data_IF_924738168041
#
_entry.id   IF_924738168041
#
_cell.length_a   1.000
_cell.length_b   1.000
_cell.length_c   1.000
_cell.angle_alpha   90.00
_cell.angle_beta   90.00
_cell.angle_gamma   90.00
#
_symmetry.space_group_name_H-M   'P 1'
#
loop_
_entity.id
_entity.type
_entity.pdbx_description
1 polymer ?
#
# COMPACT_ATOMS: atom_id res chain seq x y z
N UNK A 1 0.74 4.36 -20.61
CA UNK A 1 -0.27 4.63 -19.24
C UNK A 1 1.00 5.87 -18.66
N UNK A 2 0.89 6.72 -18.52
CA UNK A 2 1.95 7.89 -17.72
C UNK A 2 1.93 7.46 -16.49
N UNK A 3 2.87 7.13 -15.51
CA UNK A 3 3.45 6.89 -14.43
C UNK A 3 2.42 8.34 -13.41
N UNK A 4 1.61 7.80 -12.78
CA UNK A 4 0.96 8.48 -12.03
C UNK A 4 1.69 9.05 -10.50
N UNK A 5 2.69 10.15 -11.15
CA UNK A 5 3.65 10.52 -10.34
C UNK A 5 3.04 12.01 -9.94
N UNK A 6 2.61 11.87 -7.92
CA UNK A 6 2.46 12.93 -7.23
C UNK A 6 3.19 14.12 -8.11
N UNK A 7 3.57 14.71 -8.81
CA UNK A 7 4.23 15.84 -10.05
C UNK A 7 3.15 16.14 -10.74
N UNK A 8 1.77 15.29 -10.56
CA UNK A 8 1.14 15.82 -12.02
C UNK A 8 0.12 17.62 -11.62
N UNK A 9 0.02 18.54 -12.00
CA UNK A 9 -0.51 19.21 -11.59
C UNK A 9 -2.15 18.98 -11.74
N UNK A 10 -2.80 18.33 -11.78
CA UNK A 10 -3.86 17.82 -11.68
C UNK A 10 -4.09 17.17 -10.37
N UNK A 11 -3.54 16.02 -10.24
CA UNK A 11 -3.01 15.29 -9.13
C UNK A 11 -2.84 16.13 -7.62
N UNK A 12 -2.40 17.29 -7.86
CA UNK A 12 -2.02 17.97 -6.78
C UNK A 12 -3.06 18.51 -6.42
N UNK A 13 -3.89 19.17 -7.41
CA UNK A 13 -5.49 19.84 -7.49
C UNK A 13 -6.47 19.11 -6.41
N UNK A 14 -6.82 17.84 -7.08
CA UNK A 14 -7.62 16.79 -6.35
C UNK A 14 -6.92 16.59 -5.21
N UNK A 15 -5.94 16.13 -4.87
CA UNK A 15 -5.53 16.37 -3.21
C UNK A 15 -6.06 17.20 -2.75
N UNK A 16 -5.67 18.52 -3.05
CA UNK A 16 -6.04 19.55 -2.49
C UNK A 16 -7.59 19.54 -2.04
N UNK A 17 -8.37 19.37 -3.27
CA UNK A 17 -9.35 19.62 -2.61
C UNK A 17 -9.98 18.20 -1.74
N UNK A 18 -9.71 16.79 -2.28
CA UNK A 18 -9.91 16.16 -0.81
C UNK A 18 -9.67 16.02 0.72
N UNK A 19 -8.24 16.96 0.66
CA UNK A 19 -7.65 17.85 2.02
C UNK A 19 -8.76 18.80 2.27
N UNK A 20 -9.51 19.77 1.31
CA UNK A 20 -10.16 20.47 2.57
C UNK A 20 -11.43 20.06 2.52
N UNK A 21 -11.66 19.16 2.07
CA UNK A 21 -13.15 18.25 2.42
C UNK A 21 -13.57 17.44 3.09
N UNK A 22 -12.17 16.56 3.32
CA UNK A 22 -12.03 15.27 4.14
C UNK A 22 -10.91 15.28 5.24
N UNK A 23 -10.43 16.07 5.18
CA UNK A 23 -9.46 16.66 6.05
C UNK A 23 -8.18 14.94 5.67
N UNK A 24 -8.39 14.22 5.06
CA UNK A 24 -7.70 13.13 4.75
C UNK A 24 -6.43 13.69 3.23
N UNK A 25 -5.21 12.96 3.45
CA UNK A 25 -4.55 13.02 1.54
C UNK A 25 -5.34 11.95 1.03
N UNK A 26 -4.97 12.27 -0.16
CA UNK A 26 -5.65 11.18 -1.55
C UNK A 26 -4.94 9.87 -1.52
N UNK A 27 -3.50 9.99 -0.82
CA UNK A 27 -3.31 8.33 -0.65
C UNK A 27 -3.32 7.87 0.26
N UNK A 28 -4.02 8.22 1.28
CA UNK A 28 -5.00 7.73 2.50
C UNK A 28 -6.35 7.17 2.33
N UNK A 29 -7.06 7.34 0.68
CA UNK A 29 -7.90 7.13 0.49
C UNK A 29 -7.99 5.23 -0.02
N UNK A 30 -8.87 4.45 0.47
CA UNK A 30 -9.01 3.09 0.26
C UNK A 30 -8.52 2.67 -1.71
N UNK A 31 -8.96 3.75 -2.73
CA UNK A 31 -8.58 3.36 -3.81
C UNK A 31 -7.98 4.93 -4.39
N UNK A 32 -7.31 5.43 -4.35
CA UNK A 32 -6.34 7.01 -4.97
C UNK A 32 -7.08 7.06 -6.23
N UNK A 33 -6.10 5.73 -7.17
CA UNK A 33 -6.15 5.95 -8.26
C UNK A 33 -7.99 5.68 -8.89
N UNK A 34 -8.64 5.15 -8.14
CA UNK A 34 -10.03 5.21 -8.89
C UNK A 34 -10.27 6.18 -8.78
N UNK A 35 -10.63 7.23 -7.63
CA UNK A 35 -10.86 8.78 -7.53
C UNK A 35 -10.27 9.78 -8.26
N UNK A 36 -9.06 9.57 -8.91
CA UNK A 36 -8.30 10.14 -9.46
C UNK A 36 -9.11 9.79 -11.09
N UNK A 37 -9.01 8.72 -11.23
CA UNK A 37 -9.88 8.24 -12.91
C UNK A 37 -11.06 8.95 -12.45
N UNK A 38 -12.18 8.50 -11.92
CA UNK A 38 -13.24 9.35 -11.42
C UNK A 38 -13.07 10.60 -11.89
N UNK A 39 -12.42 11.55 -10.80
CA UNK A 39 -12.01 12.91 -11.42
C UNK A 39 -11.94 13.30 -13.11
N UNK A 40 -11.10 12.64 -13.41
CA UNK A 40 -10.59 12.97 -14.79
C UNK A 40 -11.72 12.29 -16.09
N UNK A 41 -12.33 11.53 -15.72
CA UNK A 41 -13.67 11.14 -15.91
C UNK A 41 -14.67 11.91 -16.14
N UNK A 42 -14.99 12.52 -15.16
CA UNK A 42 -15.54 13.74 -14.36
C UNK A 42 -15.17 15.48 -15.54
N UNK A 43 -14.30 15.21 -15.18
CA UNK A 43 -13.69 16.62 -16.01
C UNK A 43 -14.24 16.60 -17.61
N UNK A 44 -13.48 15.48 -18.16
CA UNK A 44 -14.24 15.67 -19.92
C UNK A 44 -15.48 15.24 -20.00
N UNK A 45 -16.25 14.67 -19.47
CA UNK A 45 -17.89 14.57 -19.42
C UNK A 45 -18.23 15.80 -19.25
N UNK A 46 -17.71 16.93 -18.23
CA UNK A 46 -18.78 18.04 -17.53
C UNK A 46 -17.86 18.86 -19.06
N UNK A 47 -16.60 18.69 -19.54
CA UNK A 47 -15.88 19.81 -20.58
C UNK A 47 -16.73 19.34 -21.87
N UNK A 48 -17.53 18.02 -21.81
CA UNK A 48 -18.12 17.65 -22.95
C UNK A 48 -19.71 18.31 -22.97
N UNK A 49 -20.28 18.48 -21.71
CA UNK A 49 -21.84 18.84 -21.22
C UNK A 49 -21.75 20.19 -21.82
N UNK A 50 -20.41 21.18 -21.21
CA UNK A 50 -20.28 22.78 -21.72
C UNK A 50 -19.98 23.19 -22.81
N UNK A 51 -20.00 22.16 -23.75
CA UNK A 51 -19.59 22.33 -25.56
C UNK A 51 -20.95 21.99 -26.69
N UNK A 52 -22.19 20.89 -25.65
CA UNK A 52 -22.78 20.53 -25.98
C UNK A 52 -24.15 21.64 -25.90
N UNK A 53 -23.91 22.58 -24.23
CA UNK A 53 -25.11 23.64 -23.92
C UNK A 53 -24.36 24.76 -24.13
N UNK A 54 -23.34 24.87 -25.25
CA UNK A 54 -23.16 26.38 -25.67
C UNK A 54 -22.43 27.15 -24.31
N UNK A 55 -22.09 26.56 -23.45
CA UNK A 55 -20.87 27.07 -22.14
C UNK A 55 -19.18 26.82 -22.93
N UNK A 56 -19.31 27.52 -24.10
CA UNK A 56 -17.51 27.57 -24.70
C UNK A 56 -16.87 27.78 -24.08
N UNK A 57 -17.01 28.96 -23.05
CA UNK A 57 -15.92 30.05 -22.29
C UNK A 57 -15.26 28.79 -21.63
N UNK A 58 -13.94 29.00 -21.64
CA UNK A 58 -12.19 28.77 -21.38
C UNK A 58 -12.36 28.28 -20.21
N UNK A 59 -13.18 27.88 -19.28
CA UNK A 59 -13.53 27.82 -17.93
C UNK A 59 -12.35 25.64 -17.64
N UNK A 60 -12.06 25.90 -16.50
CA UNK A 60 -11.14 24.90 -16.10
C UNK A 60 -12.51 24.62 -15.29
N UNK A 61 -13.12 23.20 -15.93
CA UNK A 61 -13.94 22.28 -15.23
C UNK A 61 -13.49 21.91 -14.45
N UNK A 62 -12.25 21.76 -13.38
CA UNK A 62 -11.92 20.59 -12.46
C UNK A 62 -12.17 21.48 -11.30
N UNK A 63 -12.77 22.67 -10.99
CA UNK A 63 -13.09 23.19 -9.72
C UNK A 63 -14.79 23.41 -9.54
N UNK A 64 -15.20 23.12 -10.70
CA UNK A 64 -16.87 23.71 -10.96
C UNK A 64 -17.59 22.38 -10.76
N UNK A 65 -18.60 23.15 -10.39
CA UNK A 65 -19.98 21.76 -10.14
C UNK A 65 -20.51 21.57 -11.43
N UNK A 66 -21.08 20.40 -11.50
CA UNK A 66 -22.31 20.08 -12.90
C UNK A 66 -22.80 21.24 -13.25
N UNK A 67 -23.65 21.70 -12.09
CA UNK A 67 -24.54 23.16 -12.32
C UNK A 67 -24.20 24.20 -12.86
N UNK A 68 -22.50 24.20 -12.82
CA UNK A 68 -22.09 25.59 -13.15
C UNK A 68 -21.51 25.59 -14.55
N UNK A 69 -21.73 24.31 -15.30
CA UNK A 69 -20.91 23.51 -16.04
C UNK A 69 -22.00 23.81 -17.29
N UNK A 70 -23.41 23.27 -16.90
CA UNK A 70 -24.69 23.32 -17.19
C UNK A 70 -25.44 24.47 -17.91
N UNK A 71 -25.60 24.87 -19.05
CA UNK A 71 -25.79 25.59 -19.53
C UNK A 71 -27.60 25.50 -20.09
N UNK A 72 -27.99 24.46 -19.50
CA UNK A 72 -29.52 24.46 -19.94
C UNK A 72 -29.38 23.86 -21.55
N UNK A 73 -30.54 22.78 -21.58
CA UNK A 73 -30.83 22.38 -23.03
C UNK A 73 -29.88 21.57 -23.27
N UNK A 74 -29.38 21.35 -24.78
CA UNK A 74 -28.18 20.11 -25.28
C UNK A 74 -29.00 18.91 -25.96
N UNK A 75 -30.20 18.82 -25.90
CA UNK A 75 -31.20 17.58 -26.71
C UNK A 75 -30.75 16.24 -25.88
N UNK A 76 -30.79 15.07 -26.51
CA UNK A 76 -31.11 13.66 -25.85
C UNK A 76 -29.23 13.08 -25.62
N UNK A 77 -28.67 13.86 -26.33
CA UNK A 77 -27.21 13.50 -25.90
C UNK A 77 -26.30 13.94 -24.78
N UNK A 78 -26.99 15.91 -24.19
CA UNK A 78 -27.07 15.96 -23.10
C UNK A 78 -27.55 15.53 -22.15
N UNK A 79 -28.79 14.96 -21.73
CA UNK A 79 -29.47 14.10 -20.91
C UNK A 79 -28.73 12.83 -20.66
N UNK A 80 -28.16 12.62 -21.66
CA UNK A 80 -26.85 11.01 -21.67
C UNK A 80 -25.71 11.52 -20.66
N UNK A 81 -25.02 12.85 -21.18
CA UNK A 81 -24.18 12.90 -20.20
C UNK A 81 -24.64 13.29 -19.16
N UNK A 82 -25.43 14.36 -18.59
CA UNK A 82 -26.25 13.99 -17.13
C UNK A 82 -25.83 12.97 -16.33
N UNK A 83 -26.54 12.04 -16.44
CA UNK A 83 -26.83 10.68 -16.01
C UNK A 83 -25.83 10.37 -15.97
N UNK A 84 -24.83 10.32 -17.37
CA UNK A 84 -23.38 9.40 -16.99
C UNK A 84 -22.46 9.94 -15.46
N UNK A 85 -22.41 11.66 -15.43
CA UNK A 85 -22.53 12.80 -14.55
C UNK A 85 -22.64 11.63 -13.32
N UNK A 86 -23.71 12.33 -13.27
CA UNK A 86 -24.72 12.16 -11.75
C UNK A 86 -23.97 10.36 -11.30
N UNK A 87 -24.04 9.61 -12.27
CA UNK A 87 -23.95 8.51 -11.43
C UNK A 87 -22.25 8.27 -11.09
N UNK A 88 -21.22 8.89 -12.22
CA UNK A 88 -19.91 9.00 -11.34
C UNK A 88 -20.01 10.09 -10.51
N UNK A 89 -20.19 10.82 -10.08
CA UNK A 89 -20.66 11.66 -9.10
C UNK A 89 -20.38 10.98 -7.65
N UNK A 90 -22.01 9.91 -7.83
CA UNK A 90 -22.17 9.26 -6.28
C UNK A 90 -21.32 7.67 -6.41
N UNK A 91 -20.21 7.51 -7.10
CA UNK A 91 -19.64 6.62 -7.33
C UNK A 91 -18.14 7.43 -6.78
N UNK A 92 -17.97 8.84 -6.86
CA UNK A 92 -17.27 9.41 -6.29
C UNK A 92 -16.77 10.18 -4.96
N UNK A 93 -18.32 10.21 -4.55
CA UNK A 93 -18.48 10.68 -3.26
C UNK A 93 -18.65 9.05 -2.28
N UNK A 94 -18.99 7.85 -2.99
CA UNK A 94 -18.63 6.85 -2.14
C UNK A 94 -16.91 6.25 -1.32
N UNK A 95 -16.18 6.56 -2.46
CA UNK A 95 -14.79 6.65 -2.58
C UNK A 95 -13.95 8.07 -2.12
N UNK A 96 -14.40 8.45 -2.24
CA UNK A 96 -13.81 9.90 -1.01
C UNK A 96 -14.15 9.84 0.05
N UNK A 97 -14.89 9.03 0.78
CA UNK A 97 -15.38 8.56 2.12
C UNK A 97 -14.90 7.51 2.63
N UNK A 98 -14.38 6.72 1.64
CA UNK A 98 -13.66 5.03 1.92
C UNK A 98 -11.99 5.35 2.16
N UNK A 99 -12.21 6.20 3.32
CA UNK A 99 -10.84 6.45 3.99
C UNK A 99 -10.33 4.54 4.70
N UNK A 100 -9.23 4.90 4.54
CA UNK A 100 -8.11 3.98 5.11
C UNK A 100 -8.11 4.37 6.30
N UNK A 101 -8.69 4.33 7.48
CA UNK A 101 -9.15 5.48 8.74
C UNK A 101 -7.49 4.95 9.48
N UNK A 102 -6.69 5.90 9.96
CA UNK A 102 -5.63 5.52 10.69
C UNK A 102 -5.74 4.94 12.15
N UNK A 103 -6.95 4.51 12.57
CA UNK A 103 -6.93 3.60 14.08
C UNK A 103 -6.68 2.28 13.86
N UNK A 104 -6.51 1.75 12.02
CA UNK A 104 -6.59 0.38 11.74
C UNK A 104 -5.01 0.24 11.53
N UNK A 105 -4.26 1.42 10.37
CA UNK A 105 -2.85 1.42 10.66
C UNK A 105 -2.37 0.73 12.04
N UNK A 106 -2.82 1.65 13.51
CA UNK A 106 -2.07 1.25 14.78
C UNK A 106 -2.48 -0.17 15.07
N UNK A 107 -3.78 -0.75 14.49
CA UNK A 107 -4.07 -2.10 15.17
C UNK A 107 -3.14 -3.01 14.62
N UNK A 108 -3.03 -3.01 13.08
CA UNK A 108 -1.67 -3.50 12.43
C UNK A 108 -0.10 -3.14 13.11
N UNK A 109 0.51 -2.20 13.46
CA UNK A 109 0.95 -1.74 14.02
C UNK A 109 1.02 -2.85 15.69
N UNK A 110 0.51 -2.82 16.77
CA UNK A 110 -0.11 -3.36 17.78
C UNK A 110 0.02 -5.08 17.21
N UNK A 111 -0.71 -5.53 16.38
CA UNK A 111 -0.44 -6.77 16.12
C UNK A 111 1.25 -7.26 15.91
N UNK A 112 1.78 -6.31 15.04
CA UNK A 112 2.97 -6.54 14.75
C UNK A 112 4.37 -6.41 15.94
N UNK A 113 3.89 -5.33 16.82
CA UNK A 113 4.55 -5.40 18.34
C UNK A 113 4.18 -6.97 19.25
N UNK A 114 3.07 -7.13 19.09
CA UNK A 114 2.42 -8.28 19.82
C UNK A 114 3.09 -9.85 19.08
N UNK A 115 2.91 -9.98 17.49
CA UNK A 115 3.46 -10.84 16.92
C UNK A 115 5.18 -11.16 17.58
N UNK A 116 5.66 -9.46 17.79
CA UNK A 116 7.10 -9.40 17.47
C UNK A 116 7.79 -10.77 19.21
N UNK A 117 7.17 -10.03 19.97
CA UNK A 117 6.80 -10.52 21.71
C UNK A 117 6.35 -12.24 21.43
N UNK A 118 5.66 -12.88 21.02
CA UNK A 118 5.26 -13.45 20.85
C UNK A 118 6.45 -14.66 20.28
N UNK A 119 6.42 -14.57 18.84
CA UNK A 119 7.44 -15.16 18.24
C UNK A 119 8.61 -15.10 19.12
N UNK A 120 9.23 -14.54 19.64
CA UNK A 120 10.52 -14.34 20.32
C UNK A 120 10.48 -15.52 21.24
N UNK A 121 9.40 -15.19 21.97
CA UNK A 121 9.22 -16.46 23.29
C UNK A 121 8.96 -17.86 22.62
N UNK A 122 8.11 -17.68 21.32
CA UNK A 122 8.30 -19.06 20.90
C UNK A 122 9.63 -19.46 20.50
N UNK A 123 10.86 -19.06 19.52
CA UNK A 123 11.85 -19.24 18.96
C UNK A 123 12.67 -19.76 20.22
N UNK A 124 12.85 -19.07 21.80
CA UNK A 124 13.67 -19.34 22.54
C UNK A 124 13.21 -20.22 23.05
N UNK A 125 12.15 -19.59 24.43
CA UNK A 125 11.33 -20.52 25.31
C UNK A 125 9.83 -20.98 25.05
N UNK A 126 10.07 -21.90 24.38
CA UNK A 126 8.15 -22.16 23.81
C UNK A 126 7.31 -22.56 25.03
N UNK A 127 7.82 -23.24 26.03
CA UNK A 127 7.68 -23.75 27.16
C UNK A 127 6.85 -22.50 28.24
N UNK A 128 7.42 -21.36 28.14
CA UNK A 128 7.02 -20.40 28.54
C UNK A 128 5.33 -19.73 28.19
N UNK A 129 5.02 -20.36 26.98
CA UNK A 129 3.47 -20.03 26.31
C UNK A 129 2.93 -21.69 26.51
N UNK A 130 3.56 -22.18 25.62
CA UNK A 130 2.85 -23.88 26.01
C UNK A 130 2.72 -24.98 26.96
N UNK A 131 4.11 -24.98 27.70
CA UNK A 131 4.18 -25.79 28.89
C UNK A 131 2.82 -26.24 29.84
N UNK A 132 2.50 -25.45 29.80
CA UNK A 132 0.98 -25.89 30.80
C UNK A 132 0.10 -26.49 30.20
N UNK A 133 0.04 -26.73 28.92
CA UNK A 133 -0.70 -27.66 28.48
C UNK A 133 0.13 -29.21 28.13
N UNK A 134 -1.34 -30.17 28.46
CA UNK A 134 -0.37 -31.71 28.66
C UNK A 134 -0.14 -32.42 26.91
N UNK A 135 -0.68 -31.66 25.45
CA UNK A 135 0.12 -31.97 24.79
C UNK A 135 1.49 -31.29 24.21
N UNK A 136 1.87 -30.48 24.09
CA UNK A 136 3.25 -29.81 24.03
C UNK A 136 4.26 -30.76 25.11
N UNK A 137 3.86 -31.47 25.98
CA UNK A 137 5.10 -32.86 26.79
C UNK A 137 4.73 -33.69 25.86
N UNK A 138 3.27 -34.16 25.35
CA UNK A 138 3.02 -35.44 24.85
C UNK A 138 3.51 -35.50 23.95
N UNK A 139 3.44 -34.49 22.96
CA UNK A 139 4.02 -34.85 21.21
C UNK A 139 5.45 -34.91 21.34
N UNK A 140 6.47 -36.00 21.00
CA UNK A 140 7.66 -35.65 20.39
C UNK A 140 7.68 -34.29 19.77
N UNK A 141 8.81 -33.71 19.87
CA UNK A 141 9.51 -32.74 19.10
C UNK A 141 8.43 -31.44 18.51
N UNK A 142 7.59 -31.51 19.72
CA UNK A 142 6.20 -30.41 19.19
C UNK A 142 7.00 -29.28 19.85
N UNK A 143 8.46 -29.08 20.72
CA UNK A 143 9.04 -27.78 20.83
C UNK A 143 9.76 -27.42 19.68
N UNK A 144 10.17 -28.20 19.15
CA UNK A 144 11.26 -27.69 17.68
C UNK A 144 10.29 -26.98 16.96
N UNK A 145 9.13 -27.46 16.28
CA UNK A 145 8.11 -27.20 15.47
C UNK A 145 7.41 -25.86 15.95
N UNK A 146 7.43 -25.66 17.30
CA UNK A 146 7.18 -24.31 17.79
C UNK A 146 8.25 -23.36 17.51
N UNK A 147 9.25 -23.74 17.98
CA UNK A 147 10.69 -22.78 17.59
C UNK A 147 10.98 -22.70 16.31
N UNK A 148 10.62 -22.94 15.47
CA UNK A 148 10.87 -23.03 13.99
C UNK A 148 9.86 -22.20 13.64
N UNK A 149 8.41 -22.38 14.11
CA UNK A 149 7.24 -21.20 13.73
C UNK A 149 7.74 -20.08 14.25
N UNK A 150 8.66 -19.96 15.53
CA UNK A 150 9.16 -18.91 16.25
C UNK A 150 9.80 -18.14 15.12
N UNK A 151 10.94 -18.07 13.92
CA UNK A 151 11.50 -17.62 13.34
C UNK A 151 10.84 -17.28 12.37
N UNK A 152 10.01 -18.64 11.73
CA UNK A 152 8.91 -18.08 10.49
C UNK A 152 8.18 -17.27 11.07
N UNK A 153 7.60 -16.78 11.94
CA UNK A 153 7.01 -15.62 11.76
C UNK A 153 6.76 -13.99 11.61
N UNK A 154 8.46 -14.20 11.37
CA UNK A 154 8.75 -12.65 10.91
C UNK A 154 8.33 -12.28 9.68
N UNK A 155 7.91 -13.46 8.89
CA UNK A 155 7.87 -13.55 7.65
C UNK A 155 6.49 -13.93 7.20
N UNK A 156 5.38 -14.74 8.09
CA UNK A 156 4.08 -15.05 8.23
C UNK A 156 3.36 -13.72 8.70
N UNK A 157 3.96 -12.93 10.28
CA UNK A 157 2.85 -11.78 10.66
C UNK A 157 3.53 -10.71 10.86
N UNK A 158 5.04 -10.53 11.17
CA UNK A 158 5.52 -9.36 11.49
C UNK A 158 5.58 -8.53 10.35
N UNK A 159 6.39 -8.69 9.06
CA UNK A 159 6.57 -8.22 8.25
C UNK A 159 5.04 -8.07 6.94
N UNK A 160 4.22 -8.65 6.92
CA UNK A 160 3.19 -8.65 6.67
C UNK A 160 1.85 -7.88 6.96
N UNK A 161 2.39 -7.91 8.63
CA UNK A 161 1.34 -6.76 9.83
C UNK A 161 1.86 -5.48 9.01
N UNK A 162 3.38 -5.00 9.02
CA UNK A 162 3.95 -4.03 9.09
C UNK A 162 3.40 -3.03 7.62
N UNK A 163 3.69 -4.01 6.30
CA UNK A 163 3.22 -3.76 5.08
C UNK A 163 1.47 -3.51 5.15
N UNK A 164 0.73 -4.37 5.55
CA UNK A 164 -0.65 -3.89 5.59
C UNK A 164 -0.79 -2.54 5.67
N UNK A 165 -0.10 -1.46 6.87
CA UNK A 165 -0.28 -0.46 7.13
C UNK A 165 -0.20 0.92 5.99
N UNK A 166 0.00 0.52 4.73
CA UNK A 166 0.39 1.10 3.43
C UNK A 166 1.63 1.81 3.51
N UNK A 167 3.09 1.78 3.99
CA UNK A 167 3.73 2.35 4.19
C UNK A 167 4.11 2.91 2.65
N UNK A 168 4.75 3.93 2.66
CA UNK A 168 5.29 5.06 1.92
C UNK A 168 6.53 5.00 1.66
N UNK A 169 7.52 5.61 0.29
CA UNK A 169 8.72 5.88 0.33
C UNK A 169 9.69 5.11 1.20
N UNK A 170 10.59 5.41 2.01
CA UNK A 170 11.82 4.91 2.46
C UNK A 170 10.87 3.99 3.44
N UNK A 171 9.88 3.30 3.76
CA UNK A 171 9.70 2.32 4.71
C UNK A 171 9.33 1.11 3.89
N UNK A 172 8.11 1.84 2.32
CA UNK A 172 8.22 0.57 1.92
C UNK A 172 9.11 -0.33 1.23
N UNK A 173 10.24 0.40 0.90
CA UNK A 173 11.57 -0.31 0.14
C UNK A 173 12.19 -1.12 1.32
N UNK A 174 12.18 -0.33 3.12
CA UNK A 174 12.78 -1.63 3.83
C UNK A 174 11.98 -2.59 3.99
N UNK A 175 10.49 -2.51 3.78
CA UNK A 175 9.90 -3.70 4.09
C UNK A 175 9.65 -4.71 2.97
N UNK A 176 9.84 -4.25 2.04
CA UNK A 176 9.82 -5.26 0.81
C UNK A 176 11.00 -5.49 0.69
N UNK A 177 12.14 -5.13 1.01
CA UNK A 177 12.99 -5.79 1.01
C UNK A 177 13.69 -6.91 2.29
N UNK A 178 12.84 -6.71 3.03
CA UNK A 178 13.05 -7.49 5.00
C UNK A 178 11.89 -8.45 4.42
N UNK A 179 10.34 -8.39 3.53
CA UNK A 179 9.61 -9.39 3.08
C UNK A 179 10.48 -10.73 2.01
N UNK A 180 11.79 -10.37 1.21
CA UNK A 180 12.40 -11.69 0.54
C UNK A 180 13.87 -11.72 1.53
N UNK A 181 14.33 -11.03 2.21
CA UNK A 181 15.13 -11.14 3.36
C UNK A 181 15.05 -12.31 4.41
N UNK A 182 13.93 -12.27 4.85
CA UNK A 182 13.83 -12.87 5.81
C UNK A 182 13.64 -14.37 5.96
N UNK A 183 12.47 -14.50 4.48
CA UNK A 183 12.44 -16.05 4.53
C UNK A 183 13.86 -16.55 4.07
N UNK A 184 14.50 -15.86 3.23
CA UNK A 184 16.10 -16.36 2.66
C UNK A 184 16.79 -16.88 3.56
N UNK A 185 17.12 -15.67 4.66
CA UNK A 185 17.92 -16.01 6.03
C UNK A 185 17.31 -17.47 6.72
N UNK A 186 15.81 -17.37 7.03
CA UNK A 186 14.84 -18.36 7.61
C UNK A 186 15.45 -20.15 6.67
N UNK A 187 15.73 -20.00 5.61
CA UNK A 187 15.84 -21.17 5.13
C UNK A 187 17.38 -21.45 4.95
N UNK A 188 18.60 -20.48 4.94
CA UNK A 188 19.68 -20.69 4.71
C UNK A 188 20.53 -21.05 5.84
N UNK A 189 19.90 -20.13 7.15
CA UNK A 189 20.64 -19.73 8.55
C UNK A 189 20.83 -21.37 9.20
N UNK A 190 19.38 -22.04 8.97
CA UNK A 190 19.59 -24.07 9.61
C UNK A 190 21.26 -24.28 9.85
N UNK A 191 21.90 -23.91 8.45
CA UNK A 191 23.19 -24.53 7.54
C UNK A 191 24.24 -24.19 8.49
N UNK A 192 24.24 -22.71 9.18
CA UNK A 192 25.23 -22.13 9.86
C UNK A 192 25.13 -22.45 11.26
N UNK A 193 23.71 -22.18 12.00
CA UNK A 193 23.47 -22.36 12.80
C UNK A 193 22.47 -23.41 12.95
N UNK A 194 22.16 -24.25 14.38
CA UNK A 194 20.57 -24.96 14.86
C UNK A 194 20.44 -23.89 16.01
N UNK A 195 20.97 -23.03 16.45
CA UNK A 195 19.96 -22.01 17.52
C UNK A 195 18.63 -21.26 16.90
N UNK A 196 17.73 -21.88 17.23
CA UNK A 196 16.31 -21.27 16.43
C UNK A 196 16.28 -19.47 17.20
N UNK A 197 16.77 -18.99 18.49
CA UNK A 197 16.48 -17.96 18.47
C UNK A 197 17.98 -17.24 17.89
N UNK A 198 19.22 -17.68 17.54
CA UNK A 198 19.97 -16.68 16.59
C UNK A 198 19.21 -16.93 15.33
N UNK A 199 18.20 -17.95 14.63
CA UNK A 199 17.80 -17.63 13.38
C UNK A 199 16.73 -16.39 13.64
N UNK A 200 16.32 -15.92 15.06
CA UNK A 200 14.92 -15.25 14.73
C UNK A 200 16.00 -13.84 14.88
N UNK A 201 17.17 -13.80 15.62
CA UNK A 201 17.48 -12.56 15.45
C UNK A 201 18.79 -12.03 14.45
N UNK A 202 19.00 -13.15 13.42
CA UNK A 202 19.47 -12.83 11.84
C UNK A 202 18.20 -12.33 11.16
N UNK A 203 17.16 -12.51 11.68
CA UNK A 203 15.78 -11.81 11.07
C UNK A 203 15.44 -10.67 11.36
N UNK A 204 15.58 -10.24 12.14
CA UNK A 204 15.40 -8.95 13.25
C UNK A 204 16.61 -8.28 12.28
N UNK A 205 18.06 -8.17 12.50
CA UNK A 205 19.07 -8.10 11.61
C UNK A 205 18.72 -7.61 10.57
N UNK A 206 18.06 -8.56 9.57
CA UNK A 206 18.07 -8.11 8.22
C UNK A 206 16.45 -7.28 7.87
N UNK A 207 15.22 -7.19 9.62
CA UNK A 207 14.34 -5.91 9.40
C UNK A 207 15.03 -4.81 9.26
N UNK A 208 16.40 -4.89 10.76
CA UNK A 208 16.80 -3.47 11.00
C UNK A 208 17.58 -2.92 10.33
N UNK A 209 18.55 -3.58 8.95
CA UNK A 209 19.45 -3.57 8.25
C UNK A 209 18.31 -3.03 6.84
N UNK A 210 17.53 -3.50 6.63
CA UNK A 210 16.96 -2.75 5.55
C UNK A 210 16.27 -1.56 5.69
N UNK A 211 15.83 -1.53 6.76
CA UNK A 211 15.08 0.18 7.33
C UNK A 211 16.70 1.21 7.51
N UNK A 212 17.97 0.19 7.77
CA UNK A 212 18.42 1.50 7.54
C UNK A 212 19.02 1.82 5.92
N UNK A 213 19.30 0.54 5.44
CA UNK A 213 19.66 0.70 4.13
C UNK A 213 18.40 1.78 3.62
N UNK A 214 17.15 1.44 3.64
CA UNK A 214 16.21 2.50 2.55
C UNK A 214 16.29 3.52 3.22
N UNK A 215 16.39 4.03 4.51
CA UNK A 215 16.64 5.34 4.83
C UNK A 215 17.99 6.44 4.71
N UNK A 216 19.10 5.62 4.60
CA UNK A 216 20.20 6.23 4.20
C UNK A 216 20.12 6.33 2.42
N UNK A 217 19.75 5.18 1.49
CA UNK A 217 19.20 5.55 0.14
C UNK A 217 17.90 6.47 0.08
N UNK A 218 17.32 6.49 0.78
CA UNK A 218 15.90 7.54 0.35
C UNK A 218 16.71 9.29 -0.21
N UNK A 219 17.53 9.41 0.92
CA UNK A 219 18.02 10.92 0.77
C UNK A 219 19.01 10.92 -0.76
N UNK A 220 19.68 9.94 -1.07
CA UNK A 220 20.35 9.95 -2.12
C UNK A 220 19.82 10.03 -3.39
N UNK A 221 18.35 9.16 -3.32
CA UNK A 221 17.38 9.31 -4.49
C UNK A 221 16.77 10.39 -4.87
N UNK A 222 16.62 11.32 -4.03
CA UNK A 222 15.80 13.07 -3.83
C UNK A 222 16.78 13.66 -4.80
N UNK A 223 18.64 13.25 -4.71
CA UNK A 223 19.38 14.23 -5.59
C UNK A 223 19.95 13.40 -6.32
N UNK A 224 18.36 13.20 -7.65
CA UNK A 224 18.70 13.00 -8.94
C UNK A 224 19.84 12.15 -9.23
N UNK A 225 19.46 10.46 -9.14
CA UNK A 225 20.35 9.44 -9.85
C UNK A 225 19.41 8.15 -9.75
N UNK A 226 18.66 8.52 -10.77
CA UNK A 226 17.81 7.02 -11.20
C UNK A 226 18.66 5.26 -11.55
N UNK A 227 19.61 5.73 -11.61
CA UNK A 227 20.90 4.43 -11.81
C UNK A 227 21.92 3.92 -10.88
N UNK A 228 21.96 3.72 -9.62
CA UNK A 228 22.59 3.38 -8.96
C UNK A 228 22.33 1.38 -8.62
N UNK A 229 20.86 1.58 -8.17
CA UNK A 229 20.14 0.31 -7.79
C UNK A 229 20.45 -1.14 -8.82
N UNK A 230 21.39 -2.27 -8.00
CA UNK A 230 22.28 -3.15 -9.11
C UNK A 230 20.44 -3.79 -9.77
N UNK A 231 20.96 -3.72 -10.97
CA UNK A 231 19.82 -4.65 -11.79
C UNK A 231 18.56 -5.91 -11.71
N UNK A 232 19.64 -6.94 -10.59
CA UNK A 232 19.31 -8.06 -9.41
C UNK A 232 18.43 -7.11 -8.40
N UNK A 233 18.33 -5.66 -8.09
CA UNK A 233 17.57 -5.42 -7.38
C UNK A 233 16.03 -5.04 -7.80
N UNK A 234 16.95 -4.34 -9.43
CA UNK A 234 15.44 -3.51 -10.05
C UNK A 234 14.92 -5.28 -10.68
N UNK A 235 14.74 -6.11 -10.83
CA UNK A 235 14.00 -7.26 -11.41
C UNK A 235 13.41 -7.28 -9.74
N UNK A 236 14.12 -7.50 -8.83
CA UNK A 236 13.20 -7.99 -7.69
C UNK A 236 12.25 -7.37 -7.50
N UNK A 237 12.43 -5.63 -7.15
CA UNK A 237 11.32 -4.90 -6.82
C UNK A 237 10.15 -5.26 -8.13
N UNK A 238 10.57 -5.12 -9.11
CA UNK A 238 10.10 -5.59 -10.78
C UNK A 238 8.70 -6.65 -10.21
N UNK A 239 9.48 -7.87 -9.42
CA UNK A 239 8.55 -9.04 -9.26
C UNK A 239 7.88 -8.79 -8.18
N UNK A 240 8.09 -7.94 -7.10
CA UNK A 240 7.59 -7.79 -5.61
C UNK A 240 6.27 -6.41 -6.41
N UNK A 241 6.25 -6.02 -6.74
CA UNK A 241 4.93 -4.96 -7.85
C UNK A 241 4.17 -5.71 -8.14
N UNK A 242 3.98 -6.97 -8.70
CA UNK A 242 3.13 -7.52 -9.33
C UNK A 242 1.99 -8.11 -8.31
N UNK A 243 1.95 -7.96 -6.90
CA UNK A 243 0.87 -7.76 -5.76
C UNK A 243 0.31 -6.34 -5.99
N UNK A 244 0.50 -5.60 -6.98
CA UNK A 244 -0.21 -3.75 -6.43
C UNK A 244 -1.44 -3.56 -7.42
N UNK A 245 -1.87 -4.63 -8.25
CA UNK A 245 -3.12 -4.33 -9.12
C UNK A 245 -2.51 -4.31 -10.73
N UNK A 246 -1.48 -4.07 -10.88
CA UNK A 246 -1.19 -3.82 -12.34
C UNK A 246 -1.67 -4.48 -13.55
N UNK A 247 -2.52 -5.49 -12.81
CA UNK A 247 -2.57 -7.05 -13.86
C UNK A 247 -4.18 -7.34 -14.24
N UNK A 248 -5.17 -6.04 -14.31
CA UNK A 248 -6.49 -7.25 -14.10
C UNK A 248 -7.12 -5.71 -15.37
N UNK A 249 -6.68 -4.63 -16.09
CA UNK A 249 -7.48 -4.02 -17.01
C UNK A 249 -6.61 -4.16 -18.28
N UNK A 250 -6.36 -5.24 -18.59
CA UNK A 250 -5.73 -5.33 -20.26
C UNK A 250 -6.08 -6.97 -20.68
N UNK A 251 -7.59 -6.88 -20.88
CA UNK A 251 -8.21 -7.54 -21.96
C UNK A 251 -9.68 -7.00 -22.99
N UNK A 252 -9.07 -6.79 -23.63
CA UNK A 252 -9.92 -6.64 -25.14
C UNK A 252 -11.17 -5.43 -24.97
#
# INVERSE_FOLDING_TARGET
SEEMTSADPFVQRINAQIQKESGVDLDELLNPAKVVNLERDLYNLRSELASLTGKEDEIDVLDLSTSDCDGGGGGERADEVRKKIDKKEKDLSIERRAVFRGWLKNIFLGQAILSLGLSWVMATNPEALFGSFDWFHRISSIDVSIQVLGFWWWWLFIVPSLRSRRPTGAEKKALDIAFLGTPLISILAPIATKDQGTIWLANLAVVAGSYAFAFLTFDENEKGDKNKDPEWLQFIYKSLDVGSGKERGARK
#
